data_IF_300425687166
#
_entry.id   IF_300425687166
#
_cell.length_a   1.000
_cell.length_b   1.000
_cell.length_c   1.000
_cell.angle_alpha   90.00
_cell.angle_beta   90.00
_cell.angle_gamma   90.00
#
_symmetry.space_group_name_H-M   'P 1'
#
loop_
_entity.id
_entity.type
_entity.pdbx_description
1 polymer ?
#
# COMPACT_ATOMS: atom_id res chain seq x y z
N UNK A 1 21.54 -46.31 8.29
CA UNK A 1 20.47 -46.67 8.91
C UNK A 1 20.77 -44.79 8.77
N UNK A 2 20.40 -44.38 8.17
CA UNK A 2 20.27 -43.06 7.86
C UNK A 2 18.58 -42.11 7.55
N UNK A 3 18.40 -41.98 6.67
CA UNK A 3 17.28 -42.13 5.75
C UNK A 3 15.54 -42.17 6.65
N UNK A 4 15.25 -42.64 7.58
CA UNK A 4 13.99 -43.59 8.13
C UNK A 4 14.06 -41.98 9.11
N UNK A 5 15.16 -41.59 9.83
CA UNK A 5 15.17 -40.68 11.16
C UNK A 5 15.00 -39.73 10.41
N UNK A 6 15.59 -39.15 9.08
CA UNK A 6 15.82 -37.34 8.72
C UNK A 6 14.17 -37.60 7.83
N UNK A 7 13.53 -38.58 7.32
CA UNK A 7 12.20 -38.31 6.81
C UNK A 7 11.35 -37.92 8.09
N UNK A 8 11.63 -39.14 9.42
CA UNK A 8 10.37 -38.24 10.21
C UNK A 8 10.94 -37.19 11.03
N UNK A 9 11.94 -36.69 10.75
CA UNK A 9 11.99 -35.22 10.97
C UNK A 9 11.54 -34.47 10.62
N UNK A 10 11.81 -34.47 8.77
CA UNK A 10 11.14 -33.43 8.00
C UNK A 10 9.98 -33.58 8.24
N UNK A 11 8.85 -34.76 8.23
CA UNK A 11 7.58 -34.72 8.47
C UNK A 11 7.02 -33.94 9.85
N UNK A 12 7.76 -34.15 10.82
CA UNK A 12 8.00 -33.14 12.02
C UNK A 12 7.92 -31.51 11.47
N UNK A 13 8.89 -31.02 10.99
CA UNK A 13 8.95 -30.41 10.47
C UNK A 13 8.28 -29.25 9.50
N UNK A 14 7.58 -30.11 8.45
CA UNK A 14 6.21 -29.91 8.02
C UNK A 14 4.90 -29.86 8.40
N UNK A 15 4.57 -30.79 9.42
CA UNK A 15 3.65 -30.65 10.32
C UNK A 15 3.88 -29.32 11.07
N UNK A 16 5.04 -28.58 11.64
CA UNK A 16 5.28 -27.20 12.41
C UNK A 16 4.95 -26.35 11.69
N UNK A 17 5.29 -26.20 10.25
CA UNK A 17 5.12 -24.69 9.58
C UNK A 17 3.20 -24.67 9.23
N UNK A 18 2.82 -25.87 9.00
CA UNK A 18 1.84 -26.14 8.47
C UNK A 18 0.92 -25.75 10.08
N UNK A 19 1.25 -25.89 11.02
CA UNK A 19 0.21 -25.00 12.19
C UNK A 19 0.65 -23.45 12.16
N UNK A 20 2.08 -23.48 12.33
CA UNK A 20 2.00 -22.00 11.88
C UNK A 20 1.31 -21.48 11.14
N UNK A 21 1.17 -21.32 10.28
CA UNK A 21 0.83 -20.82 8.91
C UNK A 21 -0.89 -21.10 8.85
N UNK A 22 -1.16 -21.80 9.41
CA UNK A 22 -2.86 -22.11 9.85
C UNK A 22 -3.18 -21.06 10.85
N UNK A 23 -2.21 -21.14 12.23
CA UNK A 23 -2.20 -19.92 13.24
C UNK A 23 -2.69 -18.55 12.42
N UNK A 24 -1.29 -17.81 11.81
CA UNK A 24 -1.56 -16.57 10.86
C UNK A 24 -2.31 -16.33 10.38
N UNK A 25 -3.41 -17.18 9.64
CA UNK A 25 -4.29 -17.22 8.64
C UNK A 25 -5.26 -16.77 9.40
N UNK A 26 -5.84 -17.58 10.61
CA UNK A 26 -6.68 -17.29 12.13
C UNK A 26 -6.29 -15.58 12.36
N UNK A 27 -4.96 -15.44 12.62
CA UNK A 27 -4.73 -14.43 12.97
C UNK A 27 -5.01 -13.06 11.44
N UNK A 28 -4.51 -13.23 10.76
CA UNK A 28 -4.76 -12.38 9.64
C UNK A 28 -6.30 -12.00 9.26
N UNK A 29 -7.35 -13.63 9.20
CA UNK A 29 -8.69 -13.23 9.21
C UNK A 29 -9.43 -12.47 10.54
N UNK A 30 -8.55 -12.27 11.86
CA UNK A 30 -9.21 -11.46 12.50
C UNK A 30 -8.62 -9.76 12.42
N UNK A 31 -7.76 -9.67 11.71
CA UNK A 31 -6.85 -8.62 12.08
C UNK A 31 -7.69 -7.80 10.47
N UNK A 32 -8.13 -8.83 9.50
CA UNK A 32 -8.77 -8.05 8.32
C UNK A 32 -10.31 -7.97 8.36
N UNK A 33 -10.89 -8.60 9.40
CA UNK A 33 -12.20 -7.79 10.21
C UNK A 33 -12.13 -6.64 11.31
N UNK A 34 -11.23 -6.56 11.62
CA UNK A 34 -10.90 -5.54 12.48
C UNK A 34 -10.77 -4.21 11.67
N UNK A 35 -9.81 -4.25 10.69
CA UNK A 35 -9.64 -3.29 9.28
C UNK A 35 -10.94 -2.42 8.59
N UNK A 36 -11.49 -3.95 8.41
CA UNK A 36 -12.79 -3.50 7.22
C UNK A 36 -13.55 -2.93 8.60
N UNK A 37 -13.74 -3.40 9.70
CA UNK A 37 -14.86 -2.13 10.30
C UNK A 37 -14.51 -0.78 10.97
N UNK A 38 -12.97 -0.48 11.24
CA UNK A 38 -12.39 0.99 11.31
C UNK A 38 -12.26 1.24 9.33
N UNK A 39 -12.68 1.22 8.64
CA UNK A 39 -12.83 1.37 7.15
C UNK A 39 -14.12 2.07 7.43
N UNK A 40 -15.23 0.88 7.69
CA UNK A 40 -16.79 1.30 7.52
C UNK A 40 -17.12 2.68 8.34
N UNK A 41 -16.31 2.57 10.03
CA UNK A 41 -16.34 3.66 10.92
C UNK A 41 -15.74 4.99 10.13
N UNK A 42 -14.71 5.21 9.27
CA UNK A 42 -14.49 6.33 8.65
C UNK A 42 -14.81 6.49 7.89
N UNK A 43 -15.54 5.74 6.85
CA UNK A 43 -16.11 6.23 5.58
C UNK A 43 -17.47 7.63 5.96
N UNK A 44 -18.49 7.24 6.70
CA UNK A 44 -19.06 8.60 6.92
C UNK A 44 -18.43 10.03 6.91
N UNK A 45 -17.13 9.98 7.49
CA UNK A 45 -16.57 11.21 7.69
C UNK A 45 -15.96 11.49 6.68
N UNK A 46 -15.55 10.62 5.65
CA UNK A 46 -15.07 11.41 4.79
C UNK A 46 -16.21 11.43 3.34
N UNK A 47 -16.74 11.20 3.37
CA UNK A 47 -18.47 11.36 2.88
C UNK A 47 -18.93 12.91 3.04
N UNK A 48 -19.12 13.03 4.74
CA UNK A 48 -19.81 14.28 5.21
C UNK A 48 -19.12 15.61 4.55
N UNK A 49 -17.22 15.50 5.08
CA UNK A 49 -16.52 15.86 4.87
C UNK A 49 -16.47 16.43 3.48
N UNK A 50 -16.58 15.27 2.33
CA UNK A 50 -16.30 15.88 0.95
C UNK A 50 -17.90 16.51 0.37
N UNK A 51 -19.16 16.26 1.09
CA UNK A 51 -20.21 16.74 1.06
C UNK A 51 -20.01 17.87 1.03
N UNK A 52 -19.50 18.30 2.38
CA UNK A 52 -19.32 19.87 2.48
C UNK A 52 -17.99 21.04 2.07
N UNK A 53 -17.12 20.13 1.54
CA UNK A 53 -16.50 20.82 0.65
C UNK A 53 -17.10 20.79 -0.63
N UNK A 54 -17.92 20.03 -1.20
CA UNK A 54 -18.44 20.27 -2.65
C UNK A 54 -19.42 21.08 -2.64
N UNK A 55 -20.51 21.62 -1.46
CA UNK A 55 -21.12 22.47 -1.45
C UNK A 55 -20.48 24.14 -1.30
N UNK A 56 -19.33 24.17 -0.39
CA UNK A 56 -18.63 25.60 -0.19
C UNK A 56 -18.06 25.64 -1.76
N UNK A 57 -17.55 24.55 -2.07
CA UNK A 57 -16.66 25.04 -3.75
C UNK A 57 -17.87 25.62 -4.89
N UNK A 58 -18.94 24.63 -5.16
CA UNK A 58 -20.04 25.34 -5.84
C UNK A 58 -20.87 26.68 -5.20
N UNK A 59 -20.49 26.75 -3.98
CA UNK A 59 -21.06 28.18 -3.65
C UNK A 59 -20.27 29.60 -3.76
N UNK A 60 -19.28 29.78 -4.11
CA UNK A 60 -18.00 30.86 -4.05
C UNK A 60 -17.40 30.14 -5.78
N UNK A 61 -18.55 30.86 -6.40
CA UNK A 61 -17.87 31.16 -7.83
C UNK A 61 -16.68 31.97 -8.46
N UNK A 62 -16.33 32.60 -7.21
CA UNK A 62 -15.28 33.38 -7.74
C UNK A 62 -13.84 33.43 -7.03
N UNK A 63 -13.67 32.18 -6.26
CA UNK A 63 -12.42 31.94 -5.43
C UNK A 63 -12.55 30.40 -6.05
N UNK A 64 -11.60 30.16 -6.44
CA UNK A 64 -10.70 28.59 -7.08
C UNK A 64 -9.44 28.38 -5.80
N UNK A 65 -9.72 27.58 -5.44
CA UNK A 65 -8.75 26.32 -4.36
C UNK A 65 -7.45 26.31 -5.62
N UNK A 66 -6.42 26.29 -5.33
CA UNK A 66 -5.52 25.74 -5.66
C UNK A 66 -5.43 24.27 -6.29
N UNK A 67 -5.94 23.94 -5.17
CA UNK A 67 -6.26 22.18 -5.54
C UNK A 67 -7.21 21.64 -6.66
N UNK A 68 -8.23 22.73 -6.99
CA UNK A 68 -9.19 22.79 -7.69
C UNK A 68 -9.16 23.13 -9.48
N UNK A 69 -7.55 23.93 -9.44
CA UNK A 69 -7.61 24.65 -10.69
C UNK A 69 -6.45 23.32 -11.50
N UNK A 70 -7.06 23.05 -13.01
CA UNK A 70 -6.13 22.33 -13.68
C UNK A 70 -4.85 22.79 -14.36
N UNK A 71 -4.05 22.57 -14.58
CA UNK A 71 -2.84 23.04 -15.11
C UNK A 71 -1.46 22.01 -15.76
N UNK A 72 -0.60 22.36 -16.30
CA UNK A 72 0.13 21.94 -16.98
C UNK A 72 0.59 21.09 -16.43
N UNK A 73 1.14 19.53 -16.01
CA UNK A 73 1.61 18.94 -15.35
C UNK A 73 2.99 18.79 -15.13
N UNK A 74 3.70 19.37 -14.83
CA UNK A 74 5.58 19.35 -14.80
C UNK A 74 6.21 18.34 -13.77
N UNK A 75 5.70 17.73 -12.62
CA UNK A 75 5.90 17.17 -11.74
C UNK A 75 4.53 16.34 -11.21
N UNK A 76 4.69 14.97 -10.64
CA UNK A 76 3.40 13.77 -10.51
C UNK A 76 4.31 13.17 -9.05
N UNK A 77 3.13 13.22 -7.81
CA UNK A 77 3.84 12.79 -6.75
C UNK A 77 2.78 11.27 -7.03
N UNK A 78 3.94 10.62 -6.85
CA UNK A 78 3.02 9.34 -5.88
C UNK A 78 3.06 8.61 -4.20
N UNK A 79 1.62 8.45 -4.01
CA UNK A 79 1.57 8.15 -2.88
C UNK A 79 1.59 6.42 -2.71
N UNK A 80 2.58 5.44 -2.57
CA UNK A 80 2.36 4.53 -2.34
C UNK A 80 2.54 3.47 -1.37
N UNK A 81 1.36 3.07 -1.49
CA UNK A 81 0.53 2.09 -0.11
C UNK A 81 1.30 0.78 -0.37
N UNK A 82 2.11 0.48 0.73
CA UNK A 82 2.50 -0.61 0.93
C UNK A 82 2.05 -1.48 2.34
N UNK A 83 2.46 -2.64 2.32
CA UNK A 83 2.63 -3.55 4.06
C UNK A 83 4.27 -3.84 4.74
N UNK A 84 4.04 -3.27 5.70
CA UNK A 84 5.11 -3.28 6.86
C UNK A 84 5.91 -4.96 6.49
N UNK A 85 4.73 -5.69 6.62
CA UNK A 85 4.98 -7.18 6.63
C UNK A 85 4.86 -8.29 5.82
N UNK A 86 5.52 -9.05 5.35
CA UNK A 86 5.69 -10.02 4.18
C UNK A 86 4.79 -11.11 4.47
N UNK A 87 4.48 -12.38 3.86
CA UNK A 87 3.98 -13.08 3.56
C UNK A 87 2.28 -13.11 3.66
N UNK A 88 2.17 -12.22 2.26
CA UNK A 88 0.93 -11.59 1.84
C UNK A 88 0.67 -11.98 0.32
N UNK A 89 1.14 -12.97 0.16
CA UNK A 89 1.13 -13.38 -1.47
C UNK A 89 2.01 -12.67 -2.64
N UNK A 90 1.32 -12.15 -3.67
CA UNK A 90 1.78 -11.14 -4.75
C UNK A 90 1.05 -9.68 -4.37
N UNK A 91 1.08 -9.31 -3.47
CA UNK A 91 0.10 -8.51 -3.11
C UNK A 91 0.79 -6.62 -3.68
N UNK A 92 2.62 -6.54 -2.56
CA UNK A 92 3.06 -6.05 -2.48
C UNK A 92 3.88 -5.81 -4.58
N UNK A 93 4.02 -6.77 -4.98
CA UNK A 93 4.73 -6.94 -6.15
C UNK A 93 3.96 -6.61 -7.41
N UNK A 94 2.64 -6.81 -7.22
CA UNK A 94 1.29 -6.85 -7.88
C UNK A 94 1.39 -4.89 -8.25
N UNK A 95 1.15 -4.85 -7.07
CA UNK A 95 1.38 -3.11 -7.01
C UNK A 95 2.44 -2.07 -7.18
N UNK A 96 3.82 -2.92 -6.89
CA UNK A 96 4.83 -2.29 -7.22
C UNK A 96 5.06 -2.35 -8.95
N UNK A 97 4.42 -3.21 -9.52
CA UNK A 97 4.68 -3.38 -10.98
C UNK A 97 3.63 -2.26 -11.46
N UNK A 98 2.39 -2.25 -11.14
CA UNK A 98 1.87 -1.32 -12.15
C UNK A 98 2.22 0.19 -11.57
N UNK A 99 2.85 0.18 -10.55
CA UNK A 99 3.27 1.70 -10.29
C UNK A 99 4.18 2.28 -10.67
N UNK A 100 4.87 1.38 -11.38
CA UNK A 100 6.46 1.61 -12.45
C UNK A 100 5.72 1.65 -13.61
N UNK A 101 4.96 1.00 -14.06
CA UNK A 101 4.14 1.41 -15.43
C UNK A 101 3.72 2.46 -15.81
N UNK A 102 2.95 3.31 -14.34
CA UNK A 102 1.96 4.04 -14.28
C UNK A 102 3.46 5.23 -14.17
N UNK A 103 4.45 4.94 -13.29
CA UNK A 103 5.29 6.32 -13.19
C UNK A 103 5.93 6.43 -14.64
N UNK A 104 6.58 5.05 -15.37
CA UNK A 104 6.71 5.24 -16.61
C UNK A 104 6.28 6.30 -17.30
N UNK A 105 4.89 6.36 -17.96
CA UNK A 105 3.81 6.87 -18.56
C UNK A 105 4.04 8.55 -18.37
N UNK A 106 4.76 8.63 -17.10
CA UNK A 106 4.90 9.95 -16.58
C UNK A 106 6.08 10.55 -17.12
N UNK A 107 6.98 9.93 -17.02
CA UNK A 107 8.34 9.56 -17.00
C UNK A 107 8.98 10.09 -19.02
N UNK A 108 8.35 8.72 -19.37
CA UNK A 108 8.23 9.43 -20.79
C UNK A 108 7.75 10.32 -21.62
N UNK A 109 7.19 11.57 -20.95
CA UNK A 109 6.62 12.64 -21.26
C UNK A 109 7.41 13.49 -20.44
N UNK A 110 8.31 13.38 -19.93
CA UNK A 110 9.45 14.68 -19.47
C UNK A 110 8.94 14.99 -18.28
N UNK A 111 7.95 14.53 -17.36
CA UNK A 111 7.32 14.62 -16.07
C UNK A 111 7.95 14.13 -14.84
N UNK A 112 8.77 14.93 -14.00
CA UNK A 112 9.42 14.65 -13.00
C UNK A 112 8.21 13.88 -12.16
N UNK A 113 9.09 12.33 -11.25
CA UNK A 113 8.50 11.50 -10.69
C UNK A 113 8.72 11.82 -8.91
N UNK A 114 8.12 12.17 -8.46
CA UNK A 114 8.66 11.87 -6.64
C UNK A 114 7.40 10.72 -6.09
N UNK A 115 7.80 10.36 -5.01
CA UNK A 115 7.86 9.12 -4.35
C UNK A 115 7.45 9.29 -2.83
N UNK A 116 6.61 9.21 -1.94
CA UNK A 116 5.86 8.87 -0.79
C UNK A 116 5.62 7.61 -0.71
N UNK A 117 6.46 7.03 0.15
CA UNK A 117 6.32 5.54 0.66
C UNK A 117 5.61 5.49 1.77
N UNK A 118 4.67 4.90 1.93
CA UNK A 118 4.23 4.12 2.83
C UNK A 118 3.96 2.74 3.02
N UNK A 119 4.52 2.27 4.57
CA UNK A 119 4.93 1.12 4.59
C UNK A 119 6.62 0.39 4.58
N UNK A 120 7.00 -0.62 4.90
CA UNK A 120 8.22 -0.83 5.24
C UNK A 120 8.85 -1.81 3.88
N UNK A 121 8.03 -2.20 3.19
CA UNK A 121 8.12 -3.25 1.94
C UNK A 121 8.12 -2.34 0.80
N UNK A 122 7.40 -1.40 0.38
CA UNK A 122 7.46 -0.57 -0.74
C UNK A 122 9.05 1.11 -0.67
N UNK A 123 9.22 1.13 0.60
CA UNK A 123 10.53 1.49 1.27
C UNK A 123 12.02 1.13 1.07
N UNK A 124 11.80 -0.28 1.26
CA UNK A 124 12.88 -1.24 0.83
C UNK A 124 12.49 -1.84 -0.66
N UNK A 125 11.78 -1.82 -1.30
CA UNK A 125 11.82 -1.90 -2.71
C UNK A 125 11.90 -0.87 -3.43
N UNK A 126 11.96 0.70 -3.51
CA UNK A 126 12.13 1.72 -4.06
C UNK A 126 13.57 2.28 -3.64
N UNK A 127 14.08 1.71 -2.77
CA UNK A 127 15.18 2.12 -1.79
C UNK A 127 16.14 1.46 -2.82
N UNK A 128 16.28 0.29 -3.42
CA UNK A 128 16.75 -0.89 -3.92
C UNK A 128 16.50 -0.57 -5.55
N UNK A 129 15.36 -0.48 -6.16
CA UNK A 129 14.80 -0.23 -7.35
C UNK A 129 15.13 0.92 -7.98
N UNK A 130 15.61 2.43 -7.25
CA UNK A 130 15.63 3.35 -7.43
C UNK A 130 14.49 4.36 -7.73
N UNK A 131 14.28 5.76 -7.43
CA UNK A 131 13.22 6.35 -7.81
C UNK A 131 13.35 7.52 -6.47
N UNK A 132 12.65 9.09 -7.15
CA UNK A 132 13.03 10.01 -6.17
C UNK A 132 12.38 9.58 -5.16
N UNK A 133 12.58 8.71 -3.78
CA UNK A 133 11.82 9.30 -2.73
C UNK A 133 11.90 10.33 -1.90
N UNK A 134 11.20 10.93 -1.75
CA UNK A 134 10.41 12.07 -0.62
C UNK A 134 10.54 12.14 0.48
N UNK A 135 9.76 11.03 0.96
CA UNK A 135 9.31 10.83 2.31
C UNK A 135 9.03 9.16 2.28
N UNK A 136 9.27 8.39 3.44
CA UNK A 136 8.56 7.07 3.28
C UNK A 136 8.24 6.85 5.15
N UNK A 137 6.95 6.40 5.35
CA UNK A 137 6.71 6.69 6.85
C UNK A 137 6.26 4.82 6.61
N UNK A 138 6.71 3.96 7.80
CA UNK A 138 6.22 2.83 8.18
C UNK A 138 5.36 2.97 9.59
N UNK A 139 4.91 1.37 9.81
CA UNK A 139 4.67 1.30 11.19
C UNK A 139 3.12 2.29 11.32
N UNK A 140 2.51 2.22 10.82
CA UNK A 140 0.83 3.24 10.43
C UNK A 140 -0.57 2.45 10.69
N UNK A 141 -0.14 1.01 11.71
CA UNK A 141 -1.31 0.43 12.12
C UNK A 141 -1.15 -1.01 12.41
#
# INVERSE_FOLDING_TARGET
MASGKEIRTQISSIKSTQKITSAMEMVAASKMRKAQERMSRGKAYANKIKAVIGHVANANSEYQHIFMEQREVKRVGFIVVSTDRGLCGGLNINLFKRAIVAMKEFDDKGVEVDLSLVGAKGAGFFNSYGGNVVAAVRDLG
#
